data_IF_264240826146
#
_entry.id   IF_264240826146
#
_cell.length_a   1.000
_cell.length_b   1.000
_cell.length_c   1.000
_cell.angle_alpha   90.00
_cell.angle_beta   90.00
_cell.angle_gamma   90.00
#
_symmetry.space_group_name_H-M   'P 1'
#
loop_
_entity.id
_entity.type
_entity.pdbx_description
1 polymer ?
#
# COMPACT_ATOMS: atom_id res chain seq x y z
N UNK A 1 -21.67 4.42 8.49
CA UNK A 1 -20.82 2.72 7.74
C UNK A 1 -19.63 3.73 7.18
N UNK A 2 -19.01 4.92 7.41
CA UNK A 2 -17.82 5.29 6.93
C UNK A 2 -16.67 5.71 7.79
N UNK A 3 -16.19 4.83 8.06
CA UNK A 3 -14.92 4.79 9.29
C UNK A 3 -13.67 3.37 8.68
N UNK A 4 -14.16 3.03 7.75
CA UNK A 4 -13.38 1.39 7.28
C UNK A 4 -12.34 2.08 6.33
N UNK A 5 -12.46 3.25 5.44
CA UNK A 5 -11.35 2.83 4.45
C UNK A 5 -9.89 3.90 4.91
N UNK A 6 -9.89 4.60 6.28
CA UNK A 6 -9.03 4.97 6.58
C UNK A 6 -7.75 3.92 7.22
N UNK A 7 -7.95 3.09 7.69
CA UNK A 7 -6.94 2.20 8.05
C UNK A 7 -6.29 1.09 7.21
N UNK A 8 -6.57 1.30 6.23
CA UNK A 8 -5.69 0.58 4.95
C UNK A 8 -4.44 0.92 4.31
N UNK A 9 -4.59 2.49 4.48
CA UNK A 9 -3.35 3.82 4.10
C UNK A 9 -2.20 3.51 4.79
N UNK A 10 -2.39 3.28 6.21
CA UNK A 10 -1.30 3.53 7.18
C UNK A 10 -0.49 2.22 7.48
N UNK A 11 -1.02 0.99 6.70
CA UNK A 11 0.10 -0.50 6.74
C UNK A 11 0.97 -0.31 5.37
N UNK A 12 0.34 0.15 4.24
CA UNK A 12 1.52 0.24 3.37
C UNK A 12 2.57 1.26 2.57
N UNK A 13 3.18 1.73 3.20
CA UNK A 13 4.26 2.82 3.30
C UNK A 13 5.60 2.57 3.89
N UNK A 14 5.45 1.43 4.95
CA UNK A 14 6.55 0.66 5.62
C UNK A 14 7.25 -0.60 5.06
N UNK A 15 6.94 -1.01 3.60
CA UNK A 15 7.18 -2.08 3.53
C UNK A 15 8.13 -2.05 2.20
N UNK A 16 8.57 -0.89 1.77
CA UNK A 16 9.23 -0.64 0.35
C UNK A 16 10.66 -0.57 0.60
N UNK A 17 11.40 -0.93 1.55
CA UNK A 17 12.69 -0.43 1.62
C UNK A 17 13.74 -2.16 2.48
N UNK A 18 13.14 -3.34 2.27
CA UNK A 18 14.19 -3.91 2.75
C UNK A 18 13.62 -4.99 1.82
N UNK A 19 14.62 -5.00 0.87
CA UNK A 19 14.14 -6.88 -0.21
C UNK A 19 15.53 -7.17 -0.14
N UNK A 20 15.77 -8.00 1.30
CA UNK A 20 16.86 -8.63 1.78
C UNK A 20 15.43 -10.06 1.81
N UNK A 21 16.26 -10.90 1.41
CA UNK A 21 15.69 -12.88 1.48
C UNK A 21 16.52 -13.18 2.48
N UNK A 22 15.98 -13.36 3.53
CA UNK A 22 16.60 -14.00 4.67
C UNK A 22 16.20 -15.62 4.74
N UNK A 23 17.26 -16.60 4.11
CA UNK A 23 17.25 -18.07 4.20
C UNK A 23 16.91 -18.41 5.93
N UNK A 24 16.19 -19.43 5.64
CA UNK A 24 15.66 -19.89 7.01
C UNK A 24 16.53 -20.66 7.73
N UNK A 25 17.16 -19.84 8.88
CA UNK A 25 17.96 -20.62 9.90
C UNK A 25 17.21 -20.87 10.93
N UNK A 26 17.60 -22.66 11.16
CA UNK A 26 16.98 -23.66 12.36
C UNK A 26 16.46 -22.45 13.64
N UNK A 27 15.57 -22.85 14.39
CA UNK A 27 15.41 -21.93 16.10
C UNK A 27 16.26 -22.09 16.79
N UNK A 28 16.74 -21.08 17.14
CA UNK A 28 17.83 -21.58 18.18
C UNK A 28 17.50 -21.66 19.29
N UNK A 29 17.55 -22.50 20.13
CA UNK A 29 17.31 -22.61 21.62
C UNK A 29 18.28 -22.01 22.71
N UNK A 30 17.42 -21.24 23.48
CA UNK A 30 17.93 -20.10 24.57
C UNK A 30 19.34 -20.96 25.01
N UNK A 31 20.28 -21.66 25.30
CA UNK A 31 21.12 -21.99 25.79
C UNK A 31 22.40 -22.24 24.87
N UNK A 32 22.21 -21.34 24.00
CA UNK A 32 23.42 -21.83 23.28
C UNK A 32 23.51 -20.10 22.10
N UNK A 33 23.92 -19.71 22.78
CA UNK A 33 23.85 -17.94 22.55
C UNK A 33 25.57 -17.58 22.39
N UNK A 34 25.93 -17.87 21.23
CA UNK A 34 27.58 -17.45 20.92
C UNK A 34 27.95 -16.39 21.06
N UNK A 35 28.70 -15.85 21.49
CA UNK A 35 29.19 -14.23 21.86
C UNK A 35 30.68 -13.93 21.31
N UNK A 36 30.91 -13.15 20.62
CA UNK A 36 31.92 -12.70 20.37
C UNK A 36 32.74 -11.56 20.98
N UNK A 37 31.89 -11.04 22.06
CA UNK A 37 32.44 -10.11 22.89
C UNK A 37 31.79 -9.72 23.90
N UNK A 38 31.85 -9.33 25.30
CA UNK A 38 31.41 -8.50 26.15
C UNK A 38 31.27 -7.27 26.82
N UNK A 39 30.75 -6.29 27.00
CA UNK A 39 30.87 -5.28 27.69
C UNK A 39 29.84 -4.69 28.60
N UNK A 40 30.94 -4.41 29.60
CA UNK A 40 30.08 -4.53 31.03
C UNK A 40 29.40 -5.63 31.32
N UNK A 41 29.59 -7.13 30.62
CA UNK A 41 28.87 -7.93 31.53
C UNK A 41 27.55 -8.09 30.46
N UNK A 42 27.18 -7.05 29.18
CA UNK A 42 26.16 -7.52 27.99
C UNK A 42 26.68 -8.13 27.14
N UNK A 43 26.34 -9.32 26.70
CA UNK A 43 27.07 -10.44 25.90
C UNK A 43 26.67 -9.56 24.13
N UNK A 44 27.80 -9.50 23.38
CA UNK A 44 27.43 -9.32 21.91
C UNK A 44 27.50 -10.52 21.20
N UNK A 45 26.63 -10.90 20.54
CA UNK A 45 25.90 -11.96 19.66
C UNK A 45 26.73 -12.15 18.51
N UNK A 46 27.17 -13.23 18.28
CA UNK A 46 27.56 -13.60 16.72
C UNK A 46 26.21 -13.57 15.59
N UNK A 47 25.28 -14.03 16.36
CA UNK A 47 24.02 -13.80 15.30
C UNK A 47 23.91 -11.88 15.08
N UNK A 48 23.92 -11.36 16.02
CA UNK A 48 23.91 -9.55 15.64
C UNK A 48 25.36 -9.28 14.78
N UNK A 49 26.55 -9.74 14.91
CA UNK A 49 27.95 -9.73 14.08
C UNK A 49 27.25 -10.05 12.70
N UNK A 50 26.80 -11.31 12.56
CA UNK A 50 26.04 -11.74 11.24
C UNK A 50 25.21 -11.08 10.15
N UNK A 51 24.38 -10.18 11.07
CA UNK A 51 23.30 -9.62 10.67
C UNK A 51 24.04 -8.40 9.89
N UNK A 52 25.05 -7.58 10.80
CA UNK A 52 25.90 -6.90 10.19
C UNK A 52 26.53 -7.04 9.08
N UNK A 53 27.19 -8.29 9.09
CA UNK A 53 28.14 -8.71 7.95
C UNK A 53 27.21 -8.71 6.46
N UNK A 54 26.30 -9.47 6.77
CA UNK A 54 25.27 -9.88 5.97
C UNK A 54 24.52 -8.27 5.16
N UNK A 55 24.51 -7.24 6.07
CA UNK A 55 24.14 -6.02 5.74
C UNK A 55 25.20 -5.05 4.55
N UNK A 56 26.86 -4.99 5.79
CA UNK A 56 27.63 -5.16 4.76
C UNK A 56 27.65 -5.67 2.99
N UNK A 57 27.91 -6.64 3.06
CA UNK A 57 27.85 -7.57 1.58
C UNK A 57 26.83 -6.86 1.02
N UNK A 58 25.79 -6.87 1.03
CA UNK A 58 24.64 -6.48 0.78
C UNK A 58 24.38 -4.92 -0.31
N UNK A 59 26.06 -3.97 0.54
CA UNK A 59 26.10 -3.06 0.00
C UNK A 59 27.45 -3.07 -0.80
N UNK A 60 27.82 -4.07 -0.95
CA UNK A 60 28.65 -4.63 -1.82
C UNK A 60 30.19 -4.13 -1.15
N UNK A 61 30.38 -4.67 0.29
CA UNK A 61 31.47 -4.90 0.70
C UNK A 61 32.18 -5.95 0.67
N UNK A 62 33.53 -6.26 0.54
CA UNK A 62 34.21 -7.39 0.31
C UNK A 62 33.76 -8.49 1.71
N UNK A 63 33.58 -9.68 1.44
CA UNK A 63 33.93 -10.45 3.02
C UNK A 63 35.11 -10.60 3.71
N UNK A 64 35.75 -9.97 4.28
CA UNK A 64 37.32 -10.08 4.79
C UNK A 64 37.65 -10.12 6.65
N UNK A 65 38.46 -10.79 6.77
CA UNK A 65 38.99 -10.35 8.21
C UNK A 65 38.84 -9.23 8.95
N UNK A 66 39.13 -7.90 7.63
CA UNK A 66 39.30 -6.69 8.28
C UNK A 66 37.85 -6.11 8.60
N UNK A 67 36.84 -6.34 7.75
CA UNK A 67 35.54 -6.19 7.87
C UNK A 67 34.92 -6.24 9.23
N UNK A 68 35.57 -7.62 9.15
CA UNK A 68 34.85 -8.60 10.35
C UNK A 68 35.22 -7.51 11.86
N UNK A 69 36.54 -7.46 11.51
CA UNK A 69 37.19 -6.71 13.02
C UNK A 69 36.48 -5.40 12.84
N UNK A 70 36.43 -4.58 12.00
CA UNK A 70 35.89 -2.76 12.22
C UNK A 70 33.78 -3.21 12.59
N UNK A 71 33.78 -4.66 11.67
CA UNK A 71 32.11 -4.41 12.38
C UNK A 71 32.23 -4.83 13.95
N UNK A 72 33.15 -5.71 14.34
CA UNK A 72 33.08 -5.84 16.24
C UNK A 72 33.05 -4.90 16.60
N UNK A 73 34.40 -3.88 16.43
CA UNK A 73 34.79 -2.69 17.01
C UNK A 73 33.32 -1.40 16.91
N UNK A 74 32.55 -1.88 15.73
CA UNK A 74 31.87 -0.87 15.89
C UNK A 74 30.96 -1.45 16.47
N UNK A 75 30.27 -2.46 16.49
CA UNK A 75 29.20 -2.88 17.51
C UNK A 75 29.41 -2.99 19.21
N UNK A 76 31.12 -2.68 19.55
CA UNK A 76 31.15 -2.84 21.12
C UNK A 76 31.33 -0.95 21.10
N UNK A 77 31.53 -0.34 20.04
CA UNK A 77 31.63 1.32 20.44
C UNK A 77 29.84 1.49 20.48
N UNK A 78 28.62 0.81 19.78
CA UNK A 78 27.17 0.96 19.94
C UNK A 78 26.89 0.68 21.18
N UNK A 79 27.51 -0.18 21.47
CA UNK A 79 26.84 -1.41 23.06
C UNK A 79 27.36 0.15 24.03
N UNK A 80 28.57 0.47 24.00
CA UNK A 80 29.33 1.61 25.06
C UNK A 80 28.10 2.91 24.78
N UNK A 81 27.81 3.49 23.80
CA UNK A 81 26.52 4.57 23.55
C UNK A 81 25.62 4.14 24.37
N UNK A 82 25.09 3.01 23.62
CA UNK A 82 23.68 2.19 24.38
C UNK A 82 24.05 2.48 25.72
N UNK A 83 24.91 2.19 26.62
CA UNK A 83 25.13 1.79 28.56
C UNK A 83 25.15 3.74 28.65
N UNK A 84 25.65 4.47 27.78
CA UNK A 84 25.69 5.94 28.51
C UNK A 84 24.10 6.60 28.30
N UNK A 85 23.59 6.18 26.85
CA UNK A 85 22.44 6.74 26.76
C UNK A 85 21.30 6.26 28.02
N UNK A 86 21.57 4.74 28.36
CA UNK A 86 20.47 4.67 29.41
C UNK A 86 20.76 4.86 31.09
N UNK A 87 22.41 5.12 30.87
CA UNK A 87 22.74 5.70 32.29
C UNK A 87 22.26 7.14 32.34
N UNK A 88 21.81 8.10 31.20
CA UNK A 88 21.73 9.10 31.31
C UNK A 88 20.11 9.39 31.50
N UNK A 89 19.25 8.38 31.02
CA UNK A 89 18.02 7.62 31.66
C UNK A 89 16.93 8.24 30.23
N UNK A 90 17.48 8.27 29.12
CA UNK A 90 17.00 8.24 27.88
C UNK A 90 16.13 7.10 27.43
N UNK A 91 16.28 5.85 28.12
CA UNK A 91 15.08 4.77 27.89
C UNK A 91 14.03 4.99 28.74
N UNK A 92 13.91 6.39 29.30
CA UNK A 92 12.93 6.44 30.41
C UNK A 92 11.59 7.51 29.62
N UNK A 93 12.50 7.98 28.20
CA UNK A 93 11.67 8.81 27.85
C UNK A 93 10.42 8.13 27.05
N UNK A 94 9.18 8.95 27.27
CA UNK A 94 7.68 8.09 27.29
C UNK A 94 7.94 8.19 25.69
N UNK A 95 8.29 8.88 24.67
CA UNK A 95 8.12 9.21 22.80
C UNK A 95 9.32 8.19 22.78
N UNK A 96 10.35 8.16 23.29
CA UNK A 96 11.19 7.07 22.71
C UNK A 96 10.87 5.92 23.23
N UNK A 97 10.04 5.88 24.14
CA UNK A 97 9.57 4.01 24.80
C UNK A 97 8.51 3.68 23.77
N UNK A 98 7.70 4.93 22.66
CA UNK A 98 6.66 4.70 22.17
C UNK A 98 7.19 4.50 20.94
N UNK A 99 8.35 4.86 20.08
CA UNK A 99 8.69 4.75 18.92
C UNK A 99 9.71 3.31 18.87
N UNK A 100 9.92 2.82 19.54
CA UNK A 100 10.72 1.14 19.93
C UNK A 100 9.32 0.10 20.38
N UNK A 101 8.25 0.31 20.78
CA UNK A 101 7.26 -0.10 20.81
C UNK A 101 6.43 -0.56 19.21
N UNK A 102 6.42 0.62 18.49
CA UNK A 102 6.24 0.73 17.40
C UNK A 102 7.23 0.26 16.67
N UNK A 103 8.36 -0.04 16.63
CA UNK A 103 9.27 -1.11 15.55
C UNK A 103 9.43 -1.88 15.90
N UNK A 104 8.91 -2.31 17.00
CA UNK A 104 8.35 -4.00 17.87
C UNK A 104 7.77 -4.71 16.95
N UNK A 105 6.26 -3.82 16.93
CA UNK A 105 5.50 -4.20 16.57
C UNK A 105 5.23 -4.32 15.26
N UNK A 106 6.08 -3.27 14.18
CA UNK A 106 6.56 -3.50 12.52
C UNK A 106 7.41 -5.27 12.66
N UNK A 107 8.41 -4.91 13.14
CA UNK A 107 9.55 -6.11 12.91
C UNK A 107 8.42 -7.70 13.36
N UNK A 108 7.24 -7.89 14.21
CA UNK A 108 6.86 -8.89 15.02
C UNK A 108 5.53 -9.02 13.68
N UNK A 109 4.98 -8.15 12.95
CA UNK A 109 4.38 -8.20 11.53
C UNK A 109 4.82 -8.56 10.72
N UNK A 110 6.33 -8.41 10.58
CA UNK A 110 6.90 -8.80 9.23
C UNK A 110 7.26 -10.00 9.93
N UNK A 111 7.80 -10.82 10.73
CA UNK A 111 8.09 -11.74 10.95
C UNK A 111 7.13 -12.64 10.98
N UNK A 112 5.83 -12.40 11.42
CA UNK A 112 4.45 -13.23 11.18
C UNK A 112 4.27 -13.64 9.74
N UNK A 113 4.17 -12.56 8.72
CA UNK A 113 4.00 -12.78 7.11
C UNK A 113 5.02 -13.50 7.02
N UNK A 114 6.56 -13.60 7.25
CA UNK A 114 7.40 -14.32 6.50
C UNK A 114 7.38 -16.02 7.10
N UNK A 115 6.93 -15.92 8.50
CA UNK A 115 7.07 -17.53 9.11
C UNK A 115 5.48 -18.27 8.30
N UNK A 116 4.65 -17.12 7.70
CA UNK A 116 3.28 -17.96 7.21
C UNK A 116 3.82 -18.13 5.47
N UNK A 117 3.94 -17.41 5.07
CA UNK A 117 4.52 -17.11 3.36
C UNK A 117 6.08 -18.35 3.26
N UNK A 118 6.75 -18.51 4.42
CA UNK A 118 7.87 -19.82 4.02
C UNK A 118 7.54 -21.07 4.21
N UNK A 119 5.82 -21.31 5.21
CA UNK A 119 5.07 -22.45 5.30
C UNK A 119 4.16 -22.46 4.14
N UNK A 120 3.61 -21.48 3.85
CA UNK A 120 2.45 -21.65 2.61
C UNK A 120 3.35 -20.58 1.29
N UNK A 121 4.28 -21.36 0.92
CA UNK A 121 4.89 -20.13 -0.52
C UNK A 121 3.94 -19.58 -1.52
N UNK A 122 3.29 -18.61 -2.41
CA UNK A 122 2.80 -18.00 -3.41
C UNK A 122 3.39 -18.48 -4.83
N UNK A 123 2.25 -19.71 -4.42
CA UNK A 123 2.52 -20.66 -6.13
C UNK A 123 2.34 -19.49 -7.24
N UNK A 124 2.90 -19.75 -8.14
CA UNK A 124 2.95 -19.28 -9.36
C UNK A 124 0.84 -19.62 -10.40
N UNK A 125 0.53 -20.74 -9.28
CA UNK A 125 -1.16 -20.87 -9.99
C UNK A 125 -1.74 -19.92 -9.07
N UNK A 126 -1.67 -19.35 -7.79
CA UNK A 126 -2.21 -18.87 -7.14
C UNK A 126 -1.94 -17.11 -7.37
N UNK A 127 -0.77 -17.17 -8.28
CA UNK A 127 -0.43 -15.52 -8.91
C UNK A 127 -1.28 -15.66 -10.46
N UNK A 128 -1.67 -16.51 -10.95
CA UNK A 128 -2.05 -16.77 -11.92
C UNK A 128 -3.41 -16.21 -11.95
N UNK A 129 -4.01 -16.92 -10.76
CA UNK A 129 -5.54 -17.01 -10.35
C UNK A 129 -5.88 -15.52 -10.20
N UNK A 130 -5.21 -14.70 -9.43
CA UNK A 130 -4.98 -13.23 -9.27
C UNK A 130 -5.09 -12.34 -10.53
N UNK A 131 -4.13 -12.74 -11.46
CA UNK A 131 -4.11 -11.84 -12.46
C UNK A 131 -4.91 -11.66 -13.12
N UNK A 132 -5.85 -12.87 -13.41
CA UNK A 132 -6.96 -13.72 -14.03
C UNK A 132 -8.13 -12.78 -13.77
N UNK A 133 -8.17 -12.58 -11.99
CA UNK A 133 -9.12 -12.41 -11.29
C UNK A 133 -9.43 -10.64 -11.85
N UNK A 134 -7.83 -10.04 -11.19
CA UNK A 134 -7.80 -8.56 -12.49
C UNK A 134 -8.28 -8.15 -13.24
N UNK A 135 -7.29 -8.98 -14.27
CA UNK A 135 -8.35 -9.16 -15.66
C UNK A 135 -9.82 -8.87 -15.78
N UNK A 136 -10.09 -9.80 -15.01
CA UNK A 136 -11.59 -9.88 -15.35
C UNK A 136 -12.27 -8.57 -14.20
N UNK A 137 -11.99 -7.75 -13.87
CA UNK A 137 -12.42 -6.60 -12.85
C UNK A 137 -12.43 -5.24 -13.72
N UNK A 138 -11.23 -5.82 -14.75
CA UNK A 138 -10.59 -4.28 -15.54
C UNK A 138 -11.82 -4.30 -16.75
N UNK A 139 -12.18 -5.36 -16.94
CA UNK A 139 -12.61 -5.93 -18.20
C UNK A 139 -11.80 -6.52 -19.03
N UNK A 140 -12.25 -7.80 -19.62
CA UNK A 140 -11.94 -9.09 -20.98
C UNK A 140 -11.74 -8.22 -22.56
N UNK A 141 -10.59 -7.59 -22.84
CA UNK A 141 -10.22 -7.48 -24.05
C UNK A 141 -9.40 -6.78 -24.88
N UNK A 142 -8.51 -7.25 -25.65
CA UNK A 142 -7.68 -6.27 -26.28
C UNK A 142 -8.19 -4.68 -27.07
N UNK A 143 -9.51 -4.00 -26.05
CA UNK A 143 -10.05 -3.19 -26.67
C UNK A 143 -10.12 -2.43 -25.30
N UNK A 144 -9.36 -2.81 -23.84
CA UNK A 144 -10.01 -2.08 -22.74
C UNK A 144 -9.16 -0.57 -23.50
N UNK A 145 -10.16 0.52 -22.59
CA UNK A 145 -9.47 1.69 -22.65
C UNK A 145 -9.22 1.91 -21.30
N UNK A 146 -8.03 3.38 -21.53
CA UNK A 146 -8.48 4.07 -20.12
C UNK A 146 -8.99 5.32 -20.36
N UNK A 147 -9.82 5.95 -19.48
CA UNK A 147 -10.57 7.20 -19.53
C UNK A 147 -10.00 8.37 -19.17
N UNK A 148 -9.78 9.78 -19.41
CA UNK A 148 -9.73 10.53 -18.39
C UNK A 148 -10.89 11.69 -18.19
N UNK A 149 -11.31 11.52 -16.94
CA UNK A 149 -12.68 11.99 -16.69
C UNK A 149 -12.74 12.99 -16.29
N UNK A 150 -13.67 13.94 -16.06
CA UNK A 150 -14.69 14.86 -15.50
C UNK A 150 -15.94 14.49 -14.68
N UNK A 151 -16.14 14.53 -13.22
CA UNK A 151 -17.77 14.88 -13.14
C UNK A 151 -18.01 15.57 -12.56
N UNK A 152 -19.18 16.06 -12.26
CA UNK A 152 -20.09 16.72 -11.46
C UNK A 152 -21.10 15.58 -10.39
N UNK A 153 -21.10 16.43 -9.37
CA UNK A 153 -22.39 15.24 -8.51
C UNK A 153 -23.29 16.37 -8.13
N UNK A 154 -24.67 16.02 -8.08
CA UNK A 154 -25.15 17.38 -7.62
C UNK A 154 -26.51 15.94 -6.96
N UNK A 155 -27.28 17.00 -5.57
CA UNK A 155 -27.93 16.25 -5.13
C UNK A 155 -29.57 15.51 -5.79
N UNK A 156 -30.16 16.38 -6.70
CA UNK A 156 -30.96 15.88 -7.43
C UNK A 156 -30.72 16.15 -9.00
N UNK A 157 -31.97 15.42 -9.33
CA UNK A 157 -32.18 14.77 -10.99
C UNK A 157 -32.04 16.04 -11.43
N UNK A 158 -32.86 16.93 -11.38
CA UNK A 158 -33.44 18.51 -11.76
C UNK A 158 -32.33 19.60 -12.02
N UNK A 159 -31.50 19.33 -10.86
CA UNK A 159 -30.10 20.06 -10.87
C UNK A 159 -29.10 19.50 -12.14
N UNK A 160 -29.35 18.06 -12.60
CA UNK A 160 -28.00 17.54 -13.03
C UNK A 160 -28.62 18.12 -14.39
N UNK A 161 -30.21 17.36 -14.78
CA UNK A 161 -30.59 18.03 -16.12
C UNK A 161 -30.13 19.45 -16.70
N UNK A 162 -31.07 20.38 -15.53
CA UNK A 162 -29.67 21.75 -15.73
C UNK A 162 -28.59 21.96 -16.54
N UNK A 163 -27.36 21.11 -15.56
CA UNK A 163 -26.36 21.54 -15.65
C UNK A 163 -25.99 20.62 -17.45
N UNK A 164 -26.75 19.77 -17.85
CA UNK A 164 -26.47 18.86 -18.61
C UNK A 164 -27.09 20.17 -19.79
N UNK A 165 -27.97 20.89 -19.96
CA UNK A 165 -28.31 22.11 -20.54
C UNK A 165 -27.46 23.19 -20.89
N UNK A 166 -26.94 23.51 -19.51
CA UNK A 166 -26.48 24.76 -19.51
C UNK A 166 -24.86 24.13 -20.43
N UNK A 167 -24.20 22.95 -19.99
CA UNK A 167 -23.33 22.65 -21.44
C UNK A 167 -23.15 22.43 -22.27
N UNK A 168 -24.21 22.05 -22.51
CA UNK A 168 -24.82 21.69 -23.84
C UNK A 168 -24.87 23.18 -25.09
N UNK A 169 -25.11 24.19 -24.39
CA UNK A 169 -24.91 25.76 -24.17
C UNK A 169 -23.72 26.07 -24.32
N UNK A 170 -22.79 25.54 -24.29
CA UNK A 170 -21.79 25.95 -24.43
C UNK A 170 -20.53 26.97 -22.93
N UNK A 171 -21.70 26.33 -21.79
CA UNK A 171 -20.66 26.68 -20.60
C UNK A 171 -19.77 25.54 -20.19
N UNK A 172 -18.21 25.89 -19.71
CA UNK A 172 -17.33 25.31 -19.27
C UNK A 172 -17.31 24.05 -18.22
N UNK A 173 -17.58 22.64 -18.22
CA UNK A 173 -17.46 22.01 -17.68
C UNK A 173 -16.98 22.03 -15.93
N UNK A 174 -15.24 22.43 -16.39
CA UNK A 174 -14.69 22.80 -15.42
C UNK A 174 -15.59 23.69 -14.30
N UNK A 175 -15.73 24.98 -15.15
CA UNK A 175 -16.56 26.03 -14.04
C UNK A 175 -17.92 25.52 -13.51
N UNK A 176 -18.57 25.11 -14.08
CA UNK A 176 -19.83 24.38 -13.26
C UNK A 176 -19.55 23.02 -11.92
N UNK A 177 -18.88 22.03 -12.68
CA UNK A 177 -18.05 21.48 -11.06
C UNK A 177 -17.72 22.19 -10.18
N UNK A 178 -17.27 23.58 -10.16
CA UNK A 178 -16.32 23.96 -9.33
C UNK A 178 -17.36 24.57 -8.83
N UNK A 179 -18.43 25.21 -9.17
CA UNK A 179 -19.65 25.89 -8.46
C UNK A 179 -20.53 25.39 -8.09
N UNK A 180 -21.02 23.88 -8.91
CA UNK A 180 -22.35 22.92 -8.22
C UNK A 180 -22.07 21.64 -7.98
N UNK A 181 -20.56 21.08 -8.00
CA UNK A 181 -20.33 19.90 -7.48
C UNK A 181 -20.35 19.81 -6.55
N UNK A 182 -20.93 18.63 -5.57
CA UNK A 182 -20.96 18.12 -4.33
C UNK A 182 -19.83 17.17 -3.79
N UNK A 183 -19.08 16.97 -4.76
CA UNK A 183 -17.69 16.21 -4.58
C UNK A 183 -16.52 16.89 -4.45
N UNK A 184 -16.13 16.70 -2.82
CA UNK A 184 -15.32 17.89 -2.71
C UNK A 184 -13.74 17.20 -3.12
N UNK A 185 -13.38 16.22 -3.14
CA UNK A 185 -12.35 15.38 -3.94
C UNK A 185 -12.36 15.81 -4.96
N UNK A 186 -13.08 15.86 -6.08
CA UNK A 186 -12.74 16.65 -7.32
C UNK A 186 -12.79 18.19 -7.93
N UNK A 187 -14.25 18.44 -7.04
CA UNK A 187 -14.65 19.59 -7.34
C UNK A 187 -13.36 20.95 -7.53
N UNK A 188 -12.34 21.53 -6.71
CA UNK A 188 -11.38 21.85 -6.89
C UNK A 188 -10.86 21.98 -7.90
N UNK A 189 -10.37 21.05 -8.57
CA UNK A 189 -9.92 20.54 -9.95
C UNK A 189 -10.83 20.93 -11.14
N UNK A 190 -11.97 21.56 -10.91
CA UNK A 190 -13.02 21.29 -12.29
C UNK A 190 -13.35 20.01 -12.37
N UNK A 191 -14.08 19.10 -11.34
CA UNK A 191 -14.23 18.46 -11.74
C UNK A 191 -13.33 16.55 -12.24
N UNK A 192 -12.16 17.05 -12.58
CA UNK A 192 -10.90 16.24 -12.90
C UNK A 192 -10.87 15.02 -12.08
N UNK A 193 -10.96 13.54 -12.60
CA UNK A 193 -10.59 12.47 -11.67
C UNK A 193 -9.38 11.60 -12.40
N UNK A 194 -8.75 12.44 -13.34
CA UNK A 194 -7.66 11.90 -14.10
C UNK A 194 -7.91 10.49 -14.90
N UNK A 195 -6.92 9.90 -15.16
CA UNK A 195 -7.20 8.63 -15.92
C UNK A 195 -7.60 7.04 -15.05
N UNK A 196 -8.53 6.85 -15.64
CA UNK A 196 -9.70 5.85 -14.59
C UNK A 196 -9.52 4.73 -15.85
N UNK A 197 -9.73 3.13 -14.94
CA UNK A 197 -10.33 2.20 -15.82
C UNK A 197 -12.16 2.37 -15.96
N UNK A 198 -12.48 1.53 -16.24
CA UNK A 198 -14.32 1.32 -16.36
C UNK A 198 -14.53 0.70 -14.51
N UNK A 199 -13.79 -0.80 -14.67
CA UNK A 199 -14.08 -0.93 -13.14
C UNK A 199 -13.19 0.17 -11.76
N UNK A 200 -13.07 0.69 -11.95
CA UNK A 200 -12.35 2.29 -10.94
C UNK A 200 -13.83 2.97 -10.98
N UNK A 201 -14.66 2.94 -11.50
CA UNK A 201 -15.42 3.84 -11.70
C UNK A 201 -17.03 2.99 -11.00
N UNK A 202 -18.13 3.49 -10.12
CA UNK A 202 -19.20 2.78 -9.89
C UNK A 202 -20.16 2.61 -11.20
N UNK A 203 -20.21 1.11 -11.00
CA UNK A 203 -20.92 0.48 -12.05
C UNK A 203 -21.64 1.17 -13.16
N UNK A 204 -22.99 2.23 -12.93
CA UNK A 204 -23.57 3.15 -13.73
C UNK A 204 -23.24 3.72 -14.33
N UNK A 205 -22.22 4.47 -13.79
CA UNK A 205 -20.85 4.86 -14.38
C UNK A 205 -20.11 4.18 -15.91
N UNK A 206 -19.58 3.49 -15.40
CA UNK A 206 -18.43 2.21 -15.90
C UNK A 206 -19.41 1.83 -17.09
N UNK A 207 -20.97 2.14 -16.89
CA UNK A 207 -21.69 1.38 -18.64
C UNK A 207 -21.46 2.51 -19.03
N UNK A 208 -21.47 3.39 -19.11
CA UNK A 208 -21.81 4.84 -19.67
C UNK A 208 -20.97 5.61 -20.45
N UNK A 209 -19.28 5.29 -19.83
CA UNK A 209 -18.58 5.54 -20.60
C UNK A 209 -17.56 5.04 -21.51
N UNK A 210 -17.95 3.74 -21.48
CA UNK A 210 -17.35 3.01 -22.77
C UNK A 210 -18.46 3.59 -23.39
N UNK A 211 -19.44 3.73 -24.08
CA UNK A 211 -20.41 4.42 -24.90
C UNK A 211 -19.93 5.40 -25.49
N UNK A 212 -19.04 6.69 -24.43
CA UNK A 212 -18.73 7.84 -24.98
C UNK A 212 -17.54 7.86 -26.28
N UNK A 213 -17.86 8.88 -26.53
CA UNK A 213 -16.38 9.28 -27.61
C UNK A 213 -15.34 10.49 -26.40
N UNK A 214 -14.61 10.77 -27.13
CA UNK A 214 -13.65 11.79 -26.20
C UNK A 214 -14.28 13.12 -26.37
N UNK A 215 -14.30 13.73 -25.54
CA UNK A 215 -14.79 14.97 -25.57
C UNK A 215 -16.21 15.27 -25.21
N UNK A 216 -16.85 14.21 -25.00
CA UNK A 216 -18.42 13.60 -25.36
C UNK A 216 -18.68 13.98 -23.60
N UNK A 217 -19.99 14.22 -23.13
CA UNK A 217 -20.84 14.70 -21.67
C UNK A 217 -22.04 13.83 -21.80
N UNK A 218 -22.31 13.16 -20.80
CA UNK A 218 -23.54 12.33 -20.88
C UNK A 218 -24.63 13.43 -21.13
N UNK A 219 -25.44 12.13 -21.76
CA UNK A 219 -26.64 13.25 -22.16
C UNK A 219 -27.83 13.39 -21.21
N UNK A 220 -27.79 12.08 -20.07
CA UNK A 220 -28.80 12.05 -18.80
C UNK A 220 -28.17 12.01 -17.81
N UNK A 221 -28.52 12.86 -16.85
CA UNK A 221 -28.21 12.46 -15.38
C UNK A 221 -27.83 10.72 -15.18
N UNK A 222 -26.89 10.52 -14.39
CA UNK A 222 -26.41 8.80 -13.67
C UNK A 222 -26.83 8.68 -12.86
N UNK A 223 -27.92 8.07 -11.97
CA UNK A 223 -28.17 7.92 -10.91
C UNK A 223 -27.11 7.23 -10.10
N UNK A 224 -26.91 7.42 -9.26
CA UNK A 224 -25.44 6.69 -8.24
C UNK A 224 -25.90 6.65 -6.42
N UNK A 225 -25.50 6.03 -5.81
CA UNK A 225 -25.43 6.39 -4.32
C UNK A 225 -25.25 7.50 -3.64
N UNK A 226 -24.54 8.59 -4.05
CA UNK A 226 -23.30 9.65 -3.83
C UNK A 226 -24.26 11.23 -4.42
N UNK A 227 -25.91 10.17 -5.51
CA UNK A 227 -26.29 11.66 -6.45
C UNK A 227 -26.33 11.18 -7.64
N UNK A 228 -26.56 12.60 -7.95
CA UNK A 228 -26.60 12.22 -9.38
C UNK A 228 -25.68 12.98 -10.38
N UNK A 229 -24.93 11.67 -11.19
CA UNK A 229 -23.55 12.52 -11.83
C UNK A 229 -23.62 12.35 -13.18
N UNK A 230 -23.38 13.45 -13.62
CA UNK A 230 -22.76 14.43 -15.34
C UNK A 230 -21.18 14.04 -15.11
N UNK A 231 -20.85 13.06 -16.44
CA UNK A 231 -19.83 12.68 -16.19
C UNK A 231 -19.04 13.21 -17.79
N UNK A 232 -17.81 13.86 -17.74
CA UNK A 232 -17.63 13.99 -19.58
C UNK A 232 -16.19 13.41 -19.52
N UNK A 233 -15.86 12.59 -21.02
CA UNK A 233 -15.25 11.98 -21.29
C UNK A 233 -13.87 12.91 -22.09
N UNK A 234 -12.46 13.48 -20.89
CA UNK A 234 -11.94 13.99 -21.82
C UNK A 234 -10.89 13.61 -22.55
N UNK A 235 -10.61 12.22 -22.88
CA UNK A 235 -9.78 12.12 -22.95
C UNK A 235 -10.12 9.85 -23.18
N UNK A 236 -9.47 9.39 -24.13
CA UNK A 236 -9.25 8.02 -23.80
C UNK A 236 -8.14 7.36 -24.64
N UNK A 237 -7.68 6.57 -24.16
CA UNK A 237 -6.36 5.71 -24.64
C UNK A 237 -6.96 4.19 -24.59
N UNK A 238 -6.01 3.52 -25.86
CA UNK A 238 -5.58 1.83 -25.22
C UNK A 238 -5.08 1.88 -24.35
N UNK A 239 -5.71 0.86 -23.46
CA UNK A 239 -5.14 0.37 -21.74
C UNK A 239 -4.54 -1.05 -22.04
N UNK A 240 -2.99 -1.47 -21.83
CA UNK A 240 -2.17 -2.22 -22.34
C UNK A 240 -2.28 -2.98 -20.63
N UNK A 241 -2.68 -3.68 -20.35
CA UNK A 241 -2.97 -4.76 -19.44
C UNK A 241 -1.33 -5.35 -19.29
N UNK A 242 -0.54 -5.23 -18.07
CA UNK A 242 0.81 -5.48 -17.98
C UNK A 242 0.78 -7.55 -18.60
N UNK A 243 1.65 -7.59 -18.56
CA UNK A 243 1.92 -9.31 -18.95
C UNK A 243 2.15 -10.18 -17.83
N UNK A 244 1.65 -10.89 -17.65
CA UNK A 244 1.66 -12.09 -16.26
C UNK A 244 3.01 -11.83 -15.06
N UNK A 245 4.13 -11.62 -16.06
CA UNK A 245 5.62 -11.47 -15.78
C UNK A 245 5.91 -9.90 -14.84
N UNK A 246 5.24 -9.48 -15.68
CA UNK A 246 5.59 -7.60 -15.22
C UNK A 246 4.66 -7.69 -14.41
N UNK A 247 3.56 -8.17 -13.68
CA UNK A 247 2.61 -8.07 -13.24
C UNK A 247 3.16 -8.94 -11.63
N UNK A 248 3.52 -9.95 -11.74
CA UNK A 248 4.10 -10.89 -10.32
C UNK A 248 4.28 -9.55 -9.12
N UNK A 249 5.58 -8.96 -9.17
CA UNK A 249 5.98 -8.09 -7.90
C UNK A 249 4.53 -7.74 -7.35
N UNK A 250 3.52 -7.42 -7.83
CA UNK A 250 2.37 -5.98 -7.57
C UNK A 250 1.03 -7.55 -7.10
N UNK A 251 0.97 -8.59 -8.07
CA UNK A 251 0.16 -10.00 -7.44
C UNK A 251 0.37 -10.27 -6.04
N UNK A 252 2.50 -10.59 -5.88
CA UNK A 252 2.75 -10.76 -4.47
C UNK A 252 2.11 -10.10 -3.97
N UNK A 253 2.25 -8.70 -3.58
CA UNK A 253 2.08 -7.80 -2.84
C UNK A 253 0.29 -7.69 -2.65
N UNK A 254 -0.33 -7.74 -3.39
CA UNK A 254 -2.03 -8.03 -3.33
C UNK A 254 -2.20 -8.97 -2.82
N UNK A 255 -1.38 -9.66 -3.16
CA UNK A 255 -1.64 -11.66 -2.27
C UNK A 255 -1.13 -11.21 -0.66
N UNK A 256 -0.19 -10.66 -0.40
CA UNK A 256 0.04 -10.62 0.70
C UNK A 256 -0.80 -9.19 1.73
N UNK A 257 -1.36 -8.35 1.10
CA UNK A 257 -2.23 -7.95 1.82
C UNK A 257 -4.22 -8.18 2.05
N UNK A 258 -4.26 -8.82 0.72
CA UNK A 258 -5.46 -10.12 1.39
C UNK A 258 -5.17 -10.48 2.48
N UNK A 259 -3.70 -11.56 2.71
CA UNK A 259 -3.94 -12.17 3.37
C UNK A 259 -3.92 -11.32 5.34
N UNK A 260 -3.42 -10.30 5.16
CA UNK A 260 -3.16 -10.02 6.07
C UNK A 260 -4.53 -9.32 6.51
N UNK A 261 -5.65 -8.51 5.58
CA UNK A 261 -6.57 -8.13 5.96
C UNK A 261 -7.50 -9.36 6.49
N UNK A 262 -7.82 -10.24 6.18
CA UNK A 262 -8.41 -11.27 6.22
C UNK A 262 -7.79 -12.04 7.57
N UNK A 263 -6.58 -12.04 7.92
CA UNK A 263 -6.45 -12.30 9.51
C UNK A 263 -6.74 -11.34 10.53
N UNK A 264 -6.44 -9.88 10.59
CA UNK A 264 -7.24 -8.74 11.09
C UNK A 264 -8.41 -8.89 11.30
N UNK A 265 -9.05 -9.39 10.46
CA UNK A 265 -10.60 -9.44 10.29
C UNK A 265 -11.37 -10.51 11.55
N UNK A 266 -10.04 -11.75 11.19
CA UNK A 266 -10.77 -12.70 11.66
C UNK A 266 -10.12 -12.70 13.33
N UNK A 267 -9.13 -11.75 13.54
CA UNK A 267 -8.27 -11.91 14.84
C UNK A 267 -9.20 -10.62 15.51
N UNK A 268 -9.60 -9.83 14.91
CA UNK A 268 -11.11 -9.00 15.77
C UNK A 268 -12.45 -9.21 16.09
N UNK A 269 -12.62 -10.55 15.42
CA UNK A 269 -14.03 -10.82 15.67
C UNK A 269 -13.69 -11.93 16.83
N UNK A 270 -12.65 -12.28 17.47
CA UNK A 270 -12.64 -12.66 18.93
C UNK A 270 -11.15 -12.17 19.93
N UNK A 271 -11.22 -10.66 19.61
CA UNK A 271 -10.68 -9.56 20.58
C UNK A 271 -11.69 -9.05 21.23
N UNK A 272 -11.04 -8.46 22.61
CA UNK A 272 -11.99 -7.48 23.35
C UNK A 272 -10.92 -6.22 23.46
N UNK A 273 -11.85 -5.40 22.59
CA UNK A 273 -11.25 -4.43 22.03
C UNK A 273 -12.16 -3.46 22.82
N UNK A 274 -11.23 -2.34 24.14
CA UNK A 274 -11.85 -1.30 24.90
C UNK A 274 -11.69 -0.02 24.23
N UNK A 275 -12.52 0.91 23.98
CA UNK A 275 -11.72 2.32 23.45
C UNK A 275 -12.08 3.29 25.00
#
# INVERSE_FOLDING_TARGET
>A
MKKNLIYVALVGLLIYQLGVGFAADKPIKANDVDFFATVNGSPLTNGLLDLNIKAALAQGQKDSPELKNALKDELINRELLTQESIRQGLDKDIDFRDQIAQLKQTLMIQAFLENHFQKNPISDAKLREEYDRQRKLIGEGASANQYRLSQIIVTTETDAIDLIRRIQKGELFGRLAQEYSIDQASKANGGQLGWVLPGQVVSPVANVIVNLNKGAVTNAPIQTQGGWVIVKVDDKRPFKFPTFDEAKPQLRQAIVQQYLAETVKKLRESAKIVM
#
